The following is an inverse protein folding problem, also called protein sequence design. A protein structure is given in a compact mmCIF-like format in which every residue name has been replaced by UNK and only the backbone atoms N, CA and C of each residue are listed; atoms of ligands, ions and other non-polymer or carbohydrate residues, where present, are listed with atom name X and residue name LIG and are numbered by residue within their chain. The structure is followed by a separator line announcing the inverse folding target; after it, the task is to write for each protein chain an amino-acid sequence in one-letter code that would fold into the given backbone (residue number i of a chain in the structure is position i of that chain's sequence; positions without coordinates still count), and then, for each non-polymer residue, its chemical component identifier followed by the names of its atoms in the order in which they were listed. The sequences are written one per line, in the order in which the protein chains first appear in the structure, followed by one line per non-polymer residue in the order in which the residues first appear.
data_IF_464724969363
#
_entry.id   IF_464724969363
#
_cell.length_a   1.000
_cell.length_b   1.000
_cell.length_c   1.000
_cell.angle_alpha   90.00
_cell.angle_beta   90.00
_cell.angle_gamma   90.00
#
_symmetry.space_group_name_H-M   'P 1'
#
loop_
_entity.id
_entity.type
_entity.pdbx_description
1 polymer ?
#
# COMPACT_ATOMS: atom_id res chain seq x y z
N UNK A 1 -19.92 -0.11 -15.98
CA UNK A 1 -20.58 -0.96 -17.14
C UNK A 1 -21.49 -1.67 -17.01
N UNK A 2 -22.65 -1.83 -17.26
CA UNK A 2 -23.47 -3.36 -16.89
C UNK A 2 -23.02 -4.25 -17.56
N UNK A 3 -23.40 -5.58 -17.33
CA UNK A 3 -23.07 -7.05 -17.97
C UNK A 3 -23.24 -6.93 -19.75
N UNK A 4 -24.54 -6.36 -20.22
CA UNK A 4 -24.63 -6.05 -21.21
C UNK A 4 -23.76 -4.70 -22.12
N UNK A 5 -23.34 -3.66 -21.45
CA UNK A 5 -22.24 -2.85 -21.88
C UNK A 5 -21.10 -3.30 -22.37
N UNK A 6 -20.67 -4.30 -21.09
CA UNK A 6 -19.34 -5.21 -21.48
C UNK A 6 -19.54 -6.14 -22.56
N UNK A 7 -20.52 -6.90 -22.49
CA UNK A 7 -20.65 -7.49 -23.62
C UNK A 7 -20.59 -6.96 -25.35
N UNK A 8 -21.44 -5.74 -24.84
CA UNK A 8 -21.37 -4.75 -26.57
C UNK A 8 -19.92 -4.43 -26.50
N UNK A 9 -19.18 -3.69 -25.36
CA UNK A 9 -17.65 -3.51 -25.92
C UNK A 9 -16.51 -4.51 -26.09
N UNK A 10 -16.54 -5.83 -25.54
CA UNK A 10 -15.72 -6.88 -25.60
C UNK A 10 -16.95 -7.99 -26.63
N UNK A 11 -17.50 -8.06 -28.26
CA UNK A 11 -18.02 -8.77 -28.63
C UNK A 11 -17.44 -9.77 -28.75
N UNK A 12 -16.02 -10.13 -28.64
CA UNK A 12 -15.42 -11.39 -29.35
C UNK A 12 -14.81 -12.36 -27.97
N UNK A 13 -15.92 -12.25 -26.82
CA UNK A 13 -14.95 -12.74 -25.71
C UNK A 13 -16.46 -13.05 -25.57
N UNK A 14 -16.29 -14.59 -25.18
CA UNK A 14 -17.62 -15.58 -24.77
C UNK A 14 -17.64 -15.50 -23.45
N UNK A 15 -18.01 -14.54 -22.95
CA UNK A 15 -18.66 -14.30 -21.43
C UNK A 15 -19.68 -14.73 -20.46
N UNK A 16 -20.14 -15.71 -21.87
CA UNK A 16 -21.37 -16.88 -20.87
C UNK A 16 -20.16 -18.26 -20.46
N UNK A 17 -19.63 -18.56 -20.74
CA UNK A 17 -19.03 -19.60 -20.21
C UNK A 17 -17.86 -18.72 -19.36
N UNK A 18 -17.66 -17.86 -18.70
CA UNK A 18 -17.01 -16.75 -17.91
C UNK A 18 -17.80 -17.54 -16.88
N UNK A 19 -18.82 -16.23 -17.22
CA UNK A 19 -19.91 -16.38 -16.27
C UNK A 19 -20.32 -17.77 -15.30
N UNK A 20 -20.66 -18.56 -16.04
CA UNK A 20 -20.89 -20.19 -15.68
C UNK A 20 -19.94 -20.75 -14.76
N UNK A 21 -18.28 -20.70 -15.22
CA UNK A 21 -17.36 -21.56 -14.71
C UNK A 21 -17.13 -20.68 -13.43
N UNK A 22 -17.30 -19.32 -13.14
CA UNK A 22 -17.26 -19.06 -11.96
C UNK A 22 -18.81 -18.71 -11.25
N UNK A 23 -19.65 -19.24 -11.42
CA UNK A 23 -20.96 -18.98 -11.32
C UNK A 23 -20.92 -17.96 -10.77
N UNK A 24 -21.25 -17.06 -11.38
CA UNK A 24 -21.29 -15.18 -10.98
C UNK A 24 -22.80 -14.72 -11.05
N UNK A 25 -23.39 -14.43 -9.89
CA UNK A 25 -24.25 -14.18 -9.65
C UNK A 25 -25.10 -12.44 -10.61
N UNK A 26 -25.99 -12.59 -10.82
CA UNK A 26 -26.75 -11.38 -11.31
C UNK A 26 -26.28 -9.73 -10.41
N UNK A 27 -26.33 -10.52 -8.89
CA UNK A 27 -25.82 -9.26 -8.71
C UNK A 27 -24.52 -8.77 -8.30
N UNK A 28 -24.06 -10.22 -8.71
CA UNK A 28 -22.23 -9.71 -8.88
C UNK A 28 -21.92 -9.27 -10.14
N UNK A 29 -23.13 -9.15 -10.80
CA UNK A 29 -22.38 -8.39 -12.42
C UNK A 29 -23.43 -7.37 -12.66
N UNK A 30 -23.96 -6.74 -11.56
CA UNK A 30 -24.96 -5.74 -11.45
C UNK A 30 -24.13 -4.38 -12.26
N UNK A 31 -22.94 -4.18 -11.62
CA UNK A 31 -22.04 -3.07 -11.90
C UNK A 31 -20.60 -3.96 -12.17
N UNK A 32 -19.75 -3.61 -13.43
CA UNK A 32 -18.58 -3.44 -13.15
C UNK A 32 -17.39 -2.79 -13.91
N UNK A 33 -16.64 -2.41 -13.51
CA UNK A 33 -15.70 -1.23 -13.54
C UNK A 33 -14.82 -1.68 -14.11
N UNK A 34 -14.10 -1.30 -15.36
CA UNK A 34 -13.64 -1.83 -16.30
C UNK A 34 -12.30 -0.95 -15.82
N UNK A 35 -10.79 -1.03 -15.51
CA UNK A 35 -9.72 -0.04 -14.97
C UNK A 35 -8.90 0.07 -16.59
N UNK A 36 -8.57 -0.63 -17.19
CA UNK A 36 -7.86 -0.56 -18.39
C UNK A 36 -8.65 -0.48 -19.63
N UNK A 37 -9.39 0.16 -20.12
CA UNK A 37 -10.47 0.05 -20.97
C UNK A 37 -9.83 -0.59 -22.58
N UNK A 38 -8.98 0.24 -22.53
CA UNK A 38 -8.27 0.09 -24.87
C UNK A 38 -7.39 -1.22 -24.23
N UNK A 39 -7.15 -2.02 -23.16
CA UNK A 39 -6.20 -3.00 -23.15
C UNK A 39 -7.35 -4.11 -22.72
N UNK A 40 -8.27 -4.26 -22.48
CA UNK A 40 -9.16 -5.31 -21.79
C UNK A 40 -10.03 -5.49 -23.43
N UNK A 41 -10.64 -4.45 -23.64
CA UNK A 41 -11.04 -4.42 -25.54
C UNK A 41 -10.45 -5.20 -26.75
N UNK A 42 -9.00 -5.07 -26.58
CA UNK A 42 -7.82 -5.41 -27.52
C UNK A 42 -7.82 -6.99 -26.54
N UNK A 43 -7.51 -7.17 -25.80
CA UNK A 43 -7.53 -8.79 -24.87
C UNK A 43 -8.21 -9.46 -25.74
N UNK A 44 -9.75 -8.89 -25.78
CA UNK A 44 -11.15 -9.82 -26.09
C UNK A 44 -10.52 -9.91 -27.90
N UNK A 45 -10.19 -9.44 -28.09
CA UNK A 45 -10.15 -9.56 -30.12
C UNK A 45 -9.05 -10.36 -29.94
N UNK A 46 -7.73 -10.48 -29.56
CA UNK A 46 -6.61 -11.35 -29.21
C UNK A 46 -6.98 -12.50 -29.00
N UNK A 47 -7.46 -12.61 -28.04
CA UNK A 47 -8.15 -14.07 -27.25
C UNK A 47 -9.22 -14.58 -28.09
N UNK A 48 -9.81 -14.17 -28.79
CA UNK A 48 -10.88 -14.68 -30.00
C UNK A 48 -10.01 -15.54 -31.20
N UNK A 49 -9.08 -14.56 -31.29
CA UNK A 49 -8.56 -14.73 -32.94
C UNK A 49 -7.09 -15.49 -32.85
N UNK A 50 -6.75 -16.24 -31.58
CA UNK A 50 -5.99 -16.87 -30.94
C UNK A 50 -6.40 -18.42 -31.16
N UNK A 51 -5.38 -19.22 -31.59
CA UNK A 51 -5.75 -20.49 -31.96
C UNK A 51 -5.65 -21.41 -30.43
N UNK A 52 -6.65 -22.20 -30.26
CA UNK A 52 -7.12 -22.73 -29.00
C UNK A 52 -5.71 -23.47 -28.26
N UNK A 53 -5.18 -24.53 -29.33
CA UNK A 53 -3.27 -24.90 -28.79
C UNK A 53 -2.47 -23.98 -28.38
N UNK A 54 -2.69 -22.73 -28.70
CA UNK A 54 -1.64 -21.57 -28.22
C UNK A 54 -1.84 -21.23 -26.95
N UNK A 55 -3.21 -20.95 -26.91
CA UNK A 55 -4.03 -20.48 -25.64
C UNK A 55 -3.95 -21.68 -24.57
N UNK A 56 -3.85 -22.53 -24.79
CA UNK A 56 -3.85 -24.06 -23.75
C UNK A 56 -2.80 -24.15 -23.28
N UNK A 57 -1.09 -23.71 -24.16
CA UNK A 57 0.03 -23.74 -24.19
C UNK A 57 0.59 -22.75 -23.23
N UNK A 58 -0.05 -21.33 -23.07
CA UNK A 58 -0.38 -20.52 -22.71
C UNK A 58 -0.56 -20.55 -21.31
N UNK A 59 -1.48 -21.02 -20.62
CA UNK A 59 -2.58 -21.30 -19.79
C UNK A 59 -1.76 -21.94 -19.22
N UNK A 60 -1.40 -23.36 -19.60
CA UNK A 60 -0.45 -24.54 -18.80
C UNK A 60 0.63 -24.05 -18.18
N UNK A 61 1.35 -22.94 -18.87
CA UNK A 61 2.61 -22.42 -18.73
C UNK A 61 2.45 -21.74 -17.72
N UNK A 62 1.58 -20.82 -17.29
CA UNK A 62 1.27 -19.89 -16.47
C UNK A 62 0.91 -20.40 -15.38
N UNK A 63 0.02 -21.57 -15.48
CA UNK A 63 -0.43 -22.56 -13.91
C UNK A 63 0.95 -22.80 -13.50
N UNK A 64 1.46 -23.66 -13.99
CA UNK A 64 3.04 -24.61 -13.81
C UNK A 64 3.60 -23.13 -13.53
N UNK A 65 3.92 -22.61 -13.82
CA UNK A 65 4.97 -21.11 -13.22
C UNK A 65 4.42 -20.48 -11.78
N UNK A 66 3.22 -20.54 -12.15
CA UNK A 66 2.32 -19.74 -10.79
C UNK A 66 2.55 -20.94 -9.71
N UNK A 67 2.33 -22.07 -9.71
CA UNK A 67 2.77 -23.00 -8.52
C UNK A 67 4.04 -23.64 -8.32
N UNK A 68 4.84 -23.01 -9.55
CA UNK A 68 6.48 -24.08 -8.76
C UNK A 68 7.18 -23.83 -7.48
N UNK A 69 6.52 -22.98 -6.98
CA UNK A 69 7.20 -23.04 -5.22
C UNK A 69 6.46 -23.78 -4.77
N UNK A 70 5.79 -24.46 -4.89
CA UNK A 70 4.95 -25.50 -4.23
C UNK A 70 5.19 -26.88 -4.38
N UNK A 71 5.58 -27.25 -5.78
CA UNK A 71 5.97 -28.25 -6.48
C UNK A 71 7.10 -28.78 -5.89
N UNK A 72 8.10 -29.60 -6.56
CA UNK A 72 9.40 -30.27 -6.83
C UNK A 72 10.49 -29.13 -6.90
N UNK A 73 11.63 -29.66 -6.46
CA UNK A 73 12.99 -28.76 -6.37
C UNK A 73 13.50 -28.24 -7.93
N UNK A 74 12.88 -28.93 -8.50
CA UNK A 74 13.00 -28.51 -10.22
C UNK A 74 12.10 -27.37 -10.47
N UNK A 75 10.86 -27.41 -10.59
CA UNK A 75 10.34 -26.14 -10.59
C UNK A 75 10.62 -24.94 -9.81
N UNK A 76 10.55 -25.06 -9.03
CA UNK A 76 11.20 -23.95 -8.08
C UNK A 76 12.57 -23.23 -8.37
N UNK A 77 13.48 -24.48 -8.47
CA UNK A 77 14.45 -23.81 -9.54
C UNK A 77 14.52 -22.93 -10.95
N UNK A 78 13.68 -23.80 -11.82
CA UNK A 78 13.18 -23.06 -12.84
C UNK A 78 13.02 -21.37 -13.06
N UNK A 79 11.95 -21.75 -11.43
CA UNK A 79 11.34 -20.57 -11.14
C UNK A 79 12.27 -19.16 -10.93
N UNK A 80 12.92 -19.83 -9.94
CA UNK A 80 13.90 -18.89 -9.43
C UNK A 80 14.97 -18.65 -9.84
N UNK A 81 15.64 -19.39 -10.92
CA UNK A 81 16.72 -19.25 -12.22
C UNK A 81 15.93 -17.80 -13.23
N UNK A 82 14.97 -17.73 -13.50
CA UNK A 82 14.34 -16.99 -14.50
C UNK A 82 13.88 -15.44 -14.01
N UNK A 83 12.65 -15.61 -12.71
CA UNK A 83 12.81 -14.76 -12.19
C UNK A 83 13.31 -13.90 -10.88
N UNK A 84 13.75 -14.50 -10.56
CA UNK A 84 15.21 -13.30 -9.16
C UNK A 84 16.63 -13.61 -9.61
N UNK A 85 17.60 -15.06 -10.55
CA UNK A 85 18.47 -15.13 -10.96
C UNK A 85 18.67 -14.05 -12.51
N UNK A 86 17.76 -14.33 -13.38
CA UNK A 86 17.67 -13.39 -14.64
C UNK A 86 17.19 -11.95 -14.68
N UNK A 87 16.19 -11.73 -13.75
CA UNK A 87 15.51 -10.58 -13.67
C UNK A 87 16.11 -9.89 -12.83
N UNK A 88 16.52 -10.38 -11.30
CA UNK A 88 16.94 -8.99 -10.32
C UNK A 88 18.31 -9.64 -9.79
N UNK A 89 18.86 -10.70 -10.83
CA UNK A 89 20.58 -10.73 -10.41
C UNK A 89 20.56 -11.51 -9.24
N UNK A 90 19.87 -11.95 -8.07
CA UNK A 90 19.69 -12.88 -6.71
C UNK A 90 20.27 -14.24 -7.45
N UNK A 91 21.47 -14.24 -6.84
CA UNK A 91 22.53 -15.67 -7.09
C UNK A 91 22.10 -16.60 -5.85
N UNK A 92 21.35 -16.65 -4.82
CA UNK A 92 21.09 -17.69 -4.12
C UNK A 92 19.36 -17.30 -3.79
N UNK A 93 18.48 -18.93 -4.02
CA UNK A 93 17.73 -18.87 -3.43
C UNK A 93 17.51 -18.91 -1.73
N UNK A 94 16.74 -18.44 -1.35
CA UNK A 94 16.35 -18.26 0.51
C UNK A 94 16.13 -19.40 0.38
N UNK A 95 16.78 -19.88 1.72
CA UNK A 95 16.90 -21.09 2.63
C UNK A 95 15.40 -21.93 2.65
N UNK A 96 15.27 -23.30 2.30
CA UNK A 96 13.60 -23.45 2.70
C UNK A 96 12.74 -23.40 3.90
N UNK A 97 13.57 -22.98 5.20
CA UNK A 97 13.26 -22.32 6.14
C UNK A 97 12.12 -20.83 6.09
N UNK A 98 13.00 -20.00 5.12
CA UNK A 98 12.79 -18.64 4.87
C UNK A 98 11.60 -18.69 3.82
N UNK A 99 11.46 -19.29 2.62
CA UNK A 99 10.36 -19.82 2.12
C UNK A 99 9.53 -20.56 2.57
N UNK A 100 9.46 -21.53 3.75
CA UNK A 100 8.57 -22.00 4.44
C UNK A 100 7.09 -20.92 4.88
N UNK A 101 8.33 -19.68 5.84
CA UNK A 101 7.57 -18.51 6.25
C UNK A 101 7.22 -17.72 5.44
N UNK A 102 7.82 -17.62 4.33
CA UNK A 102 7.25 -16.51 3.19
C UNK A 102 5.64 -17.37 3.17
N UNK A 103 5.32 -18.30 2.69
CA UNK A 103 4.16 -18.96 2.63
C UNK A 103 3.33 -19.26 3.79
N UNK A 104 3.70 -19.31 4.81
CA UNK A 104 2.94 -18.80 5.99
C UNK A 104 2.47 -17.36 6.12
N UNK A 105 3.36 -16.72 5.94
CA UNK A 105 2.73 -15.35 5.80
C UNK A 105 1.72 -14.63 4.51
N UNK A 106 2.22 -15.35 3.31
CA UNK A 106 1.55 -14.94 2.02
C UNK A 106 -0.32 -16.17 2.26
N UNK A 107 -0.28 -16.99 2.59
CA UNK A 107 -1.08 -17.73 2.67
C UNK A 107 -2.53 -17.21 3.06
N UNK A 108 -2.01 -16.46 4.36
CA UNK A 108 -2.81 -15.91 5.25
C UNK A 108 -1.88 -15.88 6.74
N UNK A 109 -1.52 -14.59 6.76
CA UNK A 109 -0.16 -14.28 8.16
C UNK A 109 -1.40 -13.74 9.25
N UNK A 110 -2.97 -13.69 8.98
CA UNK A 110 -3.65 -13.18 10.11
C UNK A 110 -3.18 -13.75 11.76
N UNK A 111 -3.11 -14.76 11.53
CA UNK A 111 -3.38 -16.24 12.67
C UNK A 111 -1.40 -15.64 13.06
N UNK A 112 -0.45 -15.71 12.32
CA UNK A 112 0.81 -15.32 12.76
C UNK A 112 0.57 -13.79 13.40
N UNK A 113 0.30 -13.14 12.91
CA UNK A 113 0.40 -11.72 13.11
C UNK A 113 -0.25 -11.59 14.66
N UNK A 114 -0.97 -12.12 14.73
CA UNK A 114 -1.60 -12.08 16.46
C UNK A 114 -0.86 -12.95 16.80
N UNK A 115 -0.03 -13.81 16.79
CA UNK A 115 0.74 -14.37 17.60
C UNK A 115 2.31 -13.64 17.82
N UNK A 116 2.87 -12.68 16.62
CA UNK A 116 3.31 -11.43 16.97
C UNK A 116 3.72 -10.32 18.05
N UNK A 117 2.25 -9.80 17.20
CA UNK A 117 1.57 -9.05 18.39
C UNK A 117 1.84 -9.30 20.03
N UNK A 118 1.00 -10.61 19.91
CA UNK A 118 1.47 -11.28 21.63
C UNK A 118 2.78 -11.57 21.86
N UNK A 119 3.43 -11.45 21.43
CA UNK A 119 5.25 -11.66 21.32
C UNK A 119 5.87 -10.43 21.39
N UNK A 120 5.68 -9.66 20.50
CA UNK A 120 6.58 -8.64 20.38
C UNK A 120 6.39 -7.10 20.36
N UNK A 121 4.79 -6.72 20.41
CA UNK A 121 4.42 -5.56 20.26
C UNK A 121 4.39 -5.01 21.40
N UNK A 122 4.57 -3.94 22.23
CA UNK A 122 4.48 -3.02 23.05
C UNK A 122 3.00 -2.32 23.21
N UNK A 123 1.61 -2.62 23.76
CA UNK A 123 0.89 -1.63 24.40
C UNK A 123 0.94 -0.06 23.98
N UNK A 124 2.06 -0.12 25.16
CA UNK A 124 2.86 1.75 25.69
C UNK A 124 3.53 2.15 24.26
N UNK A 125 3.83 1.30 23.13
CA UNK A 125 3.99 1.69 22.08
C UNK A 125 3.24 2.51 21.25
N UNK A 126 1.87 1.75 21.16
CA UNK A 126 1.14 2.30 20.60
C UNK A 126 0.32 3.86 20.83
N UNK A 127 0.25 4.01 22.44
CA UNK A 127 0.27 5.74 22.59
C UNK A 127 0.89 6.26 22.85
N UNK A 128 2.22 5.62 21.95
CA UNK A 128 4.03 6.97 21.65
C UNK A 128 3.41 7.17 20.45
N UNK A 129 3.15 6.61 19.39
CA UNK A 129 3.04 6.81 18.04
C UNK A 129 1.41 7.54 17.67
N UNK A 130 0.15 7.24 18.52
CA UNK A 130 -0.66 7.87 18.49
C UNK A 130 -0.34 9.59 19.08
N UNK A 131 0.54 10.10 20.08
CA UNK A 131 1.23 10.91 19.81
C UNK A 131 1.35 11.58 18.86
N UNK A 132 3.06 10.83 18.36
CA UNK A 132 3.50 11.48 16.62
C UNK A 132 2.66 11.25 16.01
N UNK A 133 1.37 10.99 15.38
CA UNK A 133 0.89 11.22 14.54
C UNK A 133 -0.12 12.26 14.70
N UNK A 134 -0.56 12.35 16.51
CA UNK A 134 -1.17 14.06 16.60
C UNK A 134 -0.13 15.08 16.13
N UNK A 135 0.97 15.13 16.41
CA UNK A 135 1.69 16.40 16.16
C UNK A 135 1.89 15.91 15.05
N UNK A 136 2.03 15.31 13.78
CA UNK A 136 2.22 15.21 12.42
C UNK A 136 1.31 15.77 11.92
N UNK A 137 -0.22 15.06 12.27
CA UNK A 137 -1.60 15.60 11.53
C UNK A 137 -1.54 16.95 11.97
N UNK A 138 -1.24 17.60 12.98
CA UNK A 138 -1.25 19.10 13.65
C UNK A 138 -0.79 20.16 12.67
N UNK A 139 0.41 19.70 12.71
CA UNK A 139 1.72 20.41 11.59
C UNK A 139 1.07 19.89 10.13
N UNK A 140 0.73 19.01 9.42
CA UNK A 140 -0.12 19.17 8.08
C UNK A 140 -1.27 20.34 8.31
N UNK A 141 -1.70 20.13 9.25
CA UNK A 141 -3.48 20.79 9.25
C UNK A 141 -2.93 22.48 9.37
N UNK A 142 -1.67 22.96 9.69
CA UNK A 142 -0.66 24.32 10.02
C UNK A 142 -0.65 24.91 9.07
N UNK A 143 0.45 23.88 8.07
CA UNK A 143 0.70 24.02 6.51
C UNK A 143 -0.75 23.96 5.42
N UNK A 144 -1.52 23.22 5.57
CA UNK A 144 -2.85 23.34 4.73
C UNK A 144 -3.28 25.00 4.99
N UNK A 145 -3.25 25.63 6.22
CA UNK A 145 -3.93 26.66 6.66
C UNK A 145 -3.24 27.52 6.33
N UNK A 146 -1.77 27.83 5.56
CA UNK A 146 -0.67 28.49 5.50
C UNK A 146 -0.47 28.83 4.55
N UNK A 147 -0.96 27.70 3.57
CA UNK A 147 -0.88 27.43 2.28
C UNK A 147 -0.80 28.74 1.83
N UNK A 148 -0.65 29.27 0.50
CA UNK A 148 -0.35 30.48 -0.09
C UNK A 148 -1.15 30.01 -2.02
N UNK A 149 -1.30 29.06 -2.06
CA UNK A 149 -1.24 28.54 -3.92
C UNK A 149 -2.96 27.99 -3.90
N UNK A 150 -3.30 27.31 -2.97
CA UNK A 150 -4.77 27.08 -2.65
C UNK A 150 -6.14 28.22 -2.73
N UNK A 151 -6.41 28.13 -3.10
CA UNK A 151 -7.90 28.92 -2.97
C UNK A 151 -8.62 28.03 -1.80
N UNK A 152 -9.55 29.45 -0.65
CA UNK A 152 -10.04 28.84 0.54
C UNK A 152 -10.84 27.65 0.42
N UNK A 153 -11.64 27.74 -0.90
CA UNK A 153 -12.98 26.18 -0.91
C UNK A 153 -12.29 25.05 -0.85
N UNK A 154 -11.39 24.80 -1.77
CA UNK A 154 -10.00 23.61 -1.97
C UNK A 154 -9.60 23.13 -0.73
N UNK A 155 -8.79 24.40 0.07
CA UNK A 155 -8.39 24.46 2.11
C UNK A 155 -9.26 24.27 2.73
N UNK A 156 -10.81 24.42 2.63
CA UNK A 156 -11.40 23.90 3.36
C UNK A 156 -11.76 22.27 3.30
N UNK A 157 -11.69 22.02 1.96
CA UNK A 157 -12.18 20.16 1.42
C UNK A 157 -10.60 19.80 1.83
N UNK A 158 -9.43 20.22 1.73
CA UNK A 158 -8.36 19.65 2.11
C UNK A 158 -7.83 19.26 3.82
N UNK A 159 -8.81 20.18 4.71
CA UNK A 159 -8.60 20.29 6.12
C UNK A 159 -10.08 19.34 6.27
N UNK A 160 -10.88 18.84 5.58
CA UNK A 160 -12.17 18.29 6.28
C UNK A 160 -11.50 17.14 5.77
N UNK A 161 -10.60 16.61 5.06
CA UNK A 161 -10.29 15.07 4.24
C UNK A 161 -9.42 15.15 5.20
N UNK A 162 -8.34 15.64 6.07
CA UNK A 162 -7.37 15.74 6.78
C UNK A 162 -7.47 15.10 8.00
N UNK A 163 -8.97 15.85 8.38
CA UNK A 163 -9.43 15.76 9.80
C UNK A 163 -10.42 14.25 9.35
N UNK A 164 -10.71 13.66 8.61
CA UNK A 164 -11.23 12.07 8.41
C UNK A 164 -10.41 11.22 8.59
N UNK A 165 -9.20 11.57 7.90
CA UNK A 165 -8.44 10.48 8.44
C UNK A 165 -8.53 9.38 9.58
N UNK A 166 -8.70 8.23 9.08
CA UNK A 166 -8.79 7.00 10.44
C UNK A 166 -7.17 6.43 10.18
N UNK A 167 -6.83 6.62 11.75
CA UNK A 167 -5.17 6.10 11.38
C UNK A 167 -5.25 4.41 12.39
N UNK A 168 -5.01 3.52 11.88
CA UNK A 168 -4.45 2.19 12.60
C UNK A 168 -3.23 1.83 12.74
N UNK A 169 -2.94 1.28 13.87
CA UNK A 169 -1.76 1.35 14.63
C UNK A 169 -1.59 -0.22 14.67
N UNK A 170 -0.26 -0.91 14.95
CA UNK A 170 -0.44 -2.22 15.14
C UNK A 170 -0.70 -3.10 14.69
N UNK A 171 -2.23 -3.37 14.92
CA UNK A 171 -2.80 -4.68 14.78
C UNK A 171 -4.04 -4.39 14.82
N UNK A 172 -5.15 -5.24 13.34
CA UNK A 172 -6.69 -5.33 13.81
C UNK A 172 -6.80 -5.35 14.77
N UNK A 173 -8.10 -5.13 15.74
CA UNK A 173 -9.13 -5.64 16.93
C UNK A 173 -10.24 -6.58 16.13
N UNK A 174 -9.90 -7.13 14.91
CA UNK A 174 -10.85 -8.36 14.30
C UNK A 174 -9.89 -8.74 13.25
N UNK A 175 -9.95 -10.43 13.20
CA UNK A 175 -9.68 -10.98 12.27
C UNK A 175 -10.73 -11.72 11.49
N UNK A 176 -10.42 -12.34 10.57
CA UNK A 176 -11.00 -13.15 9.53
C UNK A 176 -11.36 -14.79 10.37
N UNK A 177 -12.62 -15.19 10.33
CA UNK A 177 -12.88 -16.49 10.94
C UNK A 177 -11.78 -17.81 10.04
N UNK A 178 -11.04 -18.55 10.49
CA UNK A 178 -10.60 -19.60 10.18
C UNK A 178 -11.31 -21.33 10.34
N UNK A 179 -12.13 -21.19 11.52
CA UNK A 179 -12.68 -21.96 11.79
C UNK A 179 -13.03 -23.31 11.20
N UNK A 180 -13.28 -23.24 9.78
CA UNK A 180 -13.20 -23.83 8.49
C UNK A 180 -12.03 -24.30 7.41
N UNK A 181 -11.10 -23.81 7.94
CA UNK A 181 -9.46 -24.12 7.56
C UNK A 181 -8.69 -25.69 7.87
N UNK A 182 -8.77 -26.43 7.53
CA UNK A 182 -8.09 -27.38 7.86
C UNK A 182 -6.85 -27.91 6.82
N UNK A 183 -5.95 -27.26 7.28
CA UNK A 183 -4.57 -27.71 6.60
C UNK A 183 -4.07 -29.05 7.26
N UNK A 184 -3.68 -30.06 6.37
CA UNK A 184 -2.94 -30.91 6.84
C UNK A 184 -1.38 -31.13 6.64
N UNK A 185 -0.83 -31.52 7.46
CA UNK A 185 0.73 -32.15 7.12
C UNK A 185 0.72 -32.86 6.13
N UNK A 186 2.30 -32.22 5.38
CA UNK A 186 2.72 -33.11 4.17
C UNK A 186 1.95 -33.30 3.10
N UNK A 187 0.74 -31.98 2.88
CA UNK A 187 -0.06 -31.68 1.75
C UNK A 187 -0.07 -30.30 1.58
N UNK A 188 1.28 -30.03 0.56
CA UNK A 188 1.82 -28.13 1.08
C UNK A 188 0.68 -27.60 -0.46
N UNK A 189 0.57 -28.60 -1.59
CA UNK A 189 0.00 -27.74 -3.04
C UNK A 189 -1.32 -27.86 -2.61
N UNK A 190 -1.90 -28.83 -2.02
CA UNK A 190 -3.59 -28.89 -1.77
C UNK A 190 -3.85 -27.66 -0.78
N UNK A 191 -2.54 -27.52 0.27
CA UNK A 191 -3.25 -26.64 1.13
C UNK A 191 -3.16 -25.32 0.23
N UNK A 192 -2.14 -25.03 -0.14
CA UNK A 192 -2.07 -23.86 -0.99
C UNK A 192 -3.58 -23.48 -2.26
N UNK A 193 -4.09 -24.80 -2.68
CA UNK A 193 -5.15 -24.80 -3.61
C UNK A 193 -6.45 -24.00 -2.02
N UNK A 194 -6.39 -24.62 -1.24
CA UNK A 194 -7.18 -24.36 -0.37
C UNK A 194 -7.50 -23.31 -0.24
N UNK A 195 -6.35 -22.78 0.38
CA UNK A 195 -6.02 -21.01 0.61
C UNK A 195 -6.91 -20.39 -0.77
N UNK A 196 -6.48 -20.82 -1.95
CA UNK A 196 -6.33 -20.27 -2.51
C UNK A 196 -8.20 -19.81 -3.08
N UNK A 197 -8.77 -20.94 -2.80
CA UNK A 197 -10.28 -20.96 -2.93
C UNK A 197 -10.98 -20.12 -2.02
N UNK A 198 -10.44 -20.25 -0.36
CA UNK A 198 -11.52 -19.45 0.19
C UNK A 198 -11.09 -17.76 -0.13
N UNK A 199 -9.81 -17.28 -0.78
CA UNK A 199 -9.75 -16.13 -1.25
C UNK A 199 -10.58 -15.60 -1.91
N UNK A 200 -10.64 -16.69 -2.51
CA UNK A 200 -11.61 -16.30 -4.16
C UNK A 200 -13.34 -16.51 -3.35
N UNK A 201 -13.54 -17.40 -2.55
CA UNK A 201 -14.99 -17.03 -1.83
C UNK A 201 -14.83 -16.30 -0.78
N UNK A 202 -14.04 -16.02 0.00
CA UNK A 202 -14.27 -14.47 0.45
C UNK A 202 -14.64 -13.02 -0.11
N UNK A 203 -13.40 -12.85 -1.42
CA UNK A 203 -13.36 -12.01 -2.44
C UNK A 203 -14.67 -11.95 -2.76
N UNK A 204 -15.81 -12.70 -3.41
CA UNK A 204 -16.32 -13.07 -4.13
C UNK A 204 -17.40 -12.30 -3.14
N UNK A 205 -17.94 -12.85 -1.46
CA UNK A 205 -18.85 -12.51 -0.56
C UNK A 205 -18.95 -11.09 -0.37
N UNK A 206 -17.92 -10.32 -0.78
CA UNK A 206 -18.02 -8.58 -0.24
C UNK A 206 -18.73 -8.00 -1.70
N UNK A 207 -18.91 -8.45 -2.55
CA UNK A 207 -19.65 -7.67 -3.41
C UNK A 207 -21.60 -7.83 -3.01
N UNK A 208 -22.17 -7.00 -3.00
CA UNK A 208 -23.48 -6.44 -2.31
C UNK A 208 -23.37 -5.83 -1.02
N UNK A 209 -22.23 -6.47 -0.08
CA UNK A 209 -21.99 -6.05 0.85
C UNK A 209 -21.31 -4.81 1.54
N UNK A 210 -21.68 -4.37 2.47
CA UNK A 210 -20.78 -2.81 3.16
C UNK A 210 -19.49 -3.42 3.21
N UNK A 211 -18.64 -2.58 3.22
CA UNK A 211 -17.32 -2.30 3.11
C UNK A 211 -16.36 -2.59 4.50
N UNK A 212 -15.91 -3.66 4.66
CA UNK A 212 -15.54 -4.20 5.93
C UNK A 212 -14.09 -3.36 6.67
N UNK A 213 -14.27 -2.04 7.39
CA UNK A 213 -14.00 -1.29 7.96
C UNK A 213 -12.53 -1.49 8.38
N UNK A 214 -12.78 -3.02 9.27
CA UNK A 214 -11.71 -3.26 10.52
C UNK A 214 -11.13 -4.15 9.76
N UNK A 215 -10.92 -4.41 8.48
CA UNK A 215 -9.60 -5.29 7.25
C UNK A 215 -8.41 -4.36 7.05
N UNK A 216 -7.59 -5.00 7.02
CA UNK A 216 -6.22 -3.89 6.73
C UNK A 216 -5.58 -4.85 5.60
N UNK A 217 -4.52 -4.24 4.83
CA UNK A 217 -4.21 -4.99 3.54
C UNK A 217 -2.96 -4.81 4.35
N UNK A 218 -2.77 -5.02 5.21
CA UNK A 218 -0.87 -5.90 5.78
C UNK A 218 -0.92 -6.54 6.94
N UNK A 219 -0.24 -7.35 6.99
CA UNK A 219 -0.44 -8.26 8.12
C UNK A 219 0.38 -7.33 9.28
N UNK A 220 0.02 -7.50 11.02
CA UNK A 220 0.98 -7.30 12.01
C UNK A 220 2.36 -7.11 11.66
N UNK A 221 3.22 -8.20 10.98
CA UNK A 221 4.79 -8.70 11.04
C UNK A 221 4.72 -8.01 9.99
N UNK A 222 4.11 -7.59 9.12
CA UNK A 222 4.95 -6.61 7.71
C UNK A 222 5.70 -5.49 8.39
N UNK A 223 6.86 -5.32 7.63
CA UNK A 223 7.64 -3.96 8.21
C UNK A 223 7.01 -3.20 6.56
N UNK A 224 5.92 -2.75 6.86
CA UNK A 224 5.64 -1.54 5.60
C UNK A 224 4.48 -0.33 6.08
N UNK A 225 4.42 0.66 6.36
CA UNK A 225 2.97 1.36 5.72
C UNK A 225 2.34 1.50 4.49
N UNK A 226 1.17 2.11 4.53
CA UNK A 226 0.40 2.51 3.47
C UNK A 226 -0.85 3.47 3.64
N UNK A 227 -1.24 4.23 2.50
CA UNK A 227 -2.50 4.72 2.69
C UNK A 227 -3.42 4.18 2.08
N UNK A 228 -4.66 4.16 2.01
CA UNK A 228 -5.66 4.09 1.61
C UNK A 228 -6.77 4.40 1.23
N UNK A 229 -6.32 5.14 -0.02
CA UNK A 229 -7.85 6.23 -0.63
C UNK A 229 -9.14 5.90 -0.68
N UNK A 230 -9.50 4.44 -0.48
CA UNK A 230 -11.34 4.67 -0.27
C UNK A 230 -11.65 4.47 0.94
N UNK A 231 -10.77 4.52 1.84
CA UNK A 231 -11.21 4.18 3.16
C UNK A 231 -10.46 5.49 3.97
N UNK A 232 -9.52 6.58 3.08
CA UNK A 232 -9.11 7.64 3.94
C UNK A 232 -8.09 7.39 5.22
N UNK A 233 -7.25 6.12 4.93
CA UNK A 233 -6.92 6.32 6.25
C UNK A 233 -5.67 5.40 6.17
N UNK A 234 -4.54 5.45 7.04
CA UNK A 234 -3.26 5.11 7.05
C UNK A 234 -2.89 4.38 8.20
N UNK A 235 -2.43 3.81 8.18
CA UNK A 235 -1.82 1.86 8.88
C UNK A 235 -0.60 1.86 8.81
N UNK A 236 -0.28 1.69 10.24
CA UNK A 236 1.11 1.03 10.47
C UNK A 236 1.31 -0.60 10.98
N UNK A 237 1.65 -1.25 10.75
CA UNK A 237 1.45 -2.58 11.25
C UNK A 237 2.70 -2.58 12.33
N UNK A 238 2.19 -3.26 13.22
CA UNK A 238 3.23 -3.73 14.39
C UNK A 238 4.37 -3.87 13.88
N UNK A 239 5.41 -3.93 13.32
CA UNK A 239 6.75 -4.42 12.83
C UNK A 239 7.59 -3.48 12.42
N UNK A 240 6.76 -2.24 12.00
CA UNK A 240 7.31 -1.25 11.51
C UNK A 240 7.58 -0.28 12.73
N UNK A 241 7.14 -0.45 13.68
CA UNK A 241 7.34 0.04 14.84
C UNK A 241 8.40 -0.30 15.97
N UNK A 242 9.17 -0.87 15.15
CA UNK A 242 10.31 -0.56 15.91
C UNK A 242 11.85 -0.37 15.24
N UNK A 243 12.84 -0.14 15.82
CA UNK A 243 14.23 0.28 15.60
C UNK A 243 14.41 0.02 14.19
N UNK A 244 15.34 0.77 12.92
CA UNK A 244 15.65 2.17 13.44
C UNK A 244 14.35 3.03 13.17
N UNK A 245 13.03 2.54 12.59
CA UNK A 245 11.87 3.10 12.57
C UNK A 245 11.48 4.12 13.62
N UNK A 246 10.94 3.16 15.25
CA UNK A 246 10.76 3.78 16.62
C UNK A 246 11.26 3.09 17.32
N UNK A 247 11.86 3.93 18.31
CA UNK A 247 12.59 3.43 19.30
C UNK A 247 12.02 4.24 21.06
N UNK A 248 11.28 3.46 21.53
CA UNK A 248 10.67 4.14 22.66
C UNK A 248 11.14 4.86 23.80
N UNK A 249 12.75 4.31 23.57
CA UNK A 249 13.51 5.02 24.78
C UNK A 249 14.58 5.76 23.97
N UNK A 250 14.80 6.20 22.24
CA UNK A 250 15.71 7.11 21.80
C UNK A 250 15.09 8.59 21.44
N UNK A 251 16.03 9.19 21.90
CA UNK A 251 16.22 10.74 21.63
C UNK A 251 14.74 10.91 20.71
N UNK A 252 13.95 11.62 20.75
CA UNK A 252 12.33 12.29 20.11
C UNK A 252 13.20 12.97 18.73
N UNK A 253 13.67 12.71 18.58
CA UNK A 253 14.59 13.77 17.16
C UNK A 253 14.56 12.29 16.04
N UNK A 254 15.38 10.89 16.74
CA UNK A 254 14.94 9.89 15.59
C UNK A 254 13.94 9.39 15.10
N UNK A 255 13.10 9.63 16.29
CA UNK A 255 11.77 9.36 16.12
C UNK A 255 10.86 9.94 15.50
N UNK A 256 11.22 11.15 15.44
CA UNK A 256 10.61 12.19 14.34
C UNK A 256 11.22 12.33 12.94
N UNK A 257 12.36 11.74 12.96
CA UNK A 257 12.87 11.73 11.48
C UNK A 257 12.61 10.25 11.02
N UNK A 258 12.12 9.50 11.58
CA UNK A 258 11.91 7.96 10.70
C UNK A 258 10.92 7.70 11.11
N UNK A 259 10.17 6.85 11.88
CA UNK A 259 8.87 6.70 12.00
C UNK A 259 7.60 8.22 11.61
N UNK A 260 8.16 9.21 12.39
CA UNK A 260 7.20 10.50 12.23
C UNK A 260 7.61 11.50 10.44
N UNK A 261 8.08 11.06 9.78
CA UNK A 261 8.62 10.74 8.38
C UNK A 261 7.53 10.13 7.63
N UNK A 262 7.70 8.58 7.97
CA UNK A 262 6.78 7.91 7.07
C UNK A 262 5.33 8.37 7.55
N UNK A 263 4.87 8.59 8.93
CA UNK A 263 3.64 9.04 9.20
C UNK A 263 3.18 10.34 8.34
N UNK A 264 4.43 11.29 8.28
CA UNK A 264 3.66 12.42 7.28
C UNK A 264 3.69 11.94 5.41
N UNK A 265 4.38 10.73 5.27
CA UNK A 265 4.23 10.41 3.75
C UNK A 265 2.98 9.68 3.59
N UNK A 266 2.76 8.80 4.79
CA UNK A 266 1.17 8.37 4.75
C UNK A 266 0.39 9.37 4.42
N UNK A 267 0.15 10.04 5.10
CA UNK A 267 -0.66 11.50 4.93
C UNK A 267 -0.67 12.35 4.08
N UNK A 268 0.53 12.06 3.22
CA UNK A 268 0.86 13.04 2.29
C UNK A 268 0.11 12.06 0.69
N UNK A 269 0.02 10.99 0.95
CA UNK A 269 -0.37 10.41 -0.14
C UNK A 269 -1.71 10.41 -0.47
N UNK A 270 -2.80 10.90 0.77
CA UNK A 270 -3.66 11.56 0.59
C UNK A 270 -4.35 12.77 -0.40
N UNK A 271 -3.09 13.26 -0.47
CA UNK A 271 -3.01 14.90 -1.45
C UNK A 271 -1.86 14.63 -2.75
N UNK A 272 -1.54 13.67 -3.01
CA UNK A 272 -0.52 13.39 -4.26
C UNK A 272 -1.20 13.19 -5.60
N UNK A 273 -0.93 13.12 -6.80
CA UNK A 273 -1.42 13.32 -8.14
C UNK A 273 -1.95 12.19 -7.87
N UNK A 274 -2.48 10.94 -7.22
CA UNK A 274 -3.65 10.28 -7.36
C UNK A 274 -4.55 10.43 -5.86
N UNK A 275 -4.43 10.61 -4.87
CA UNK A 275 -4.95 10.61 -3.46
C UNK A 275 -5.86 11.89 -3.55
N UNK A 276 -5.43 12.94 -4.19
CA UNK A 276 -6.26 13.64 -4.28
C UNK A 276 -7.50 14.08 -5.09
N UNK A 277 -7.98 12.53 -5.94
CA UNK A 277 -8.83 12.72 -6.56
C UNK A 277 -10.00 12.27 -5.79
N UNK A 278 -9.44 11.99 -5.08
CA UNK A 278 -10.46 11.10 -3.47
C UNK A 278 -10.62 12.33 -2.40
N UNK A 279 -12.12 12.51 -2.17
CA UNK A 279 -12.61 13.17 -1.26
C UNK A 279 -12.76 12.27 0.15
N UNK A 280 -12.72 13.70 1.31
CA UNK A 280 -12.81 12.96 2.65
C UNK A 280 -13.19 11.61 2.91
N UNK A 281 -14.48 10.97 2.35
CA UNK A 281 -14.94 9.64 2.05
C UNK A 281 -14.55 8.53 1.40
N UNK A 282 -13.53 8.67 0.56
CA UNK A 282 -12.71 8.00 -0.19
C UNK A 282 -13.87 8.07 -1.62
N UNK A 283 -14.47 8.64 -1.86
CA UNK A 283 -14.74 8.91 -3.15
C UNK A 283 -14.11 9.45 -4.45
N UNK A 284 -13.99 9.44 -5.49
CA UNK A 284 -13.38 9.73 -6.43
C UNK A 284 -14.30 10.62 -7.07
N UNK A 285 -14.02 12.07 -6.72
CA UNK A 285 -14.70 13.27 -7.01
C UNK A 285 -13.77 14.50 -7.55
N UNK A 286 -14.30 15.76 -8.40
CA UNK A 286 -13.59 16.91 -8.72
C UNK A 286 -13.67 17.79 -7.65
N UNK A 287 -13.22 17.54 -6.12
CA UNK A 287 -13.46 18.30 -5.03
C UNK A 287 -12.42 19.60 -5.33
N UNK A 288 -11.38 20.16 -6.14
CA UNK A 288 -10.31 21.05 -6.19
C UNK A 288 -10.81 21.87 -7.42
N UNK A 289 -10.81 23.25 -7.10
CA UNK A 289 -11.05 23.83 -8.10
C UNK A 289 -10.16 24.14 -9.63
N UNK A 290 -10.37 24.79 -10.68
CA UNK A 290 -9.30 24.67 -11.74
C UNK A 290 -8.13 25.25 -11.01
N UNK A 291 -7.87 26.29 -10.74
CA UNK A 291 -7.18 27.53 -10.19
C UNK A 291 -6.23 26.01 -9.26
N UNK A 292 -6.75 25.56 -8.14
CA UNK A 292 -5.99 25.19 -7.42
C UNK A 292 -5.22 23.61 -7.97
N UNK A 293 -6.19 23.19 -9.14
CA UNK A 293 -5.18 21.95 -9.81
C UNK A 293 -4.45 22.52 -10.98
N UNK A 294 -4.59 23.68 -10.94
CA UNK A 294 -3.46 24.35 -11.99
C UNK A 294 -1.92 24.61 -11.04
N UNK A 295 -2.02 25.20 -10.23
CA UNK A 295 -1.06 25.27 -8.98
C UNK A 295 -0.65 23.92 -8.32
N UNK A 296 -1.16 22.89 -8.28
CA UNK A 296 -0.11 21.92 -8.24
C UNK A 296 0.07 21.14 -8.53
N UNK A 297 -0.43 21.48 -10.45
CA UNK A 297 0.75 20.57 -11.17
C UNK A 297 1.83 21.81 -11.25
N UNK A 298 2.02 23.05 -11.51
CA UNK A 298 2.84 23.89 -11.83
C UNK A 298 4.26 23.57 -10.94
N UNK A 299 3.42 23.31 -9.00
CA UNK A 299 4.33 22.61 -7.95
C UNK A 299 5.09 21.74 -8.52
N UNK A 300 4.59 20.39 -8.92
CA UNK A 300 4.63 19.44 -9.11
C UNK A 300 5.61 18.96 -10.24
N UNK A 301 5.27 19.91 -10.93
CA UNK A 301 6.66 19.74 -11.87
C UNK A 301 7.96 20.71 -12.03
N UNK A 302 8.11 20.73 -10.82
CA UNK A 302 9.38 21.31 -10.69
C UNK A 302 10.05 19.87 -9.58
N UNK A 303 8.96 18.85 -9.26
CA UNK A 303 9.68 17.99 -8.49
C UNK A 303 10.02 17.05 -9.41
N UNK A 304 9.11 16.87 -10.40
CA UNK A 304 9.57 16.17 -11.88
C UNK A 304 10.57 16.49 -12.37
N UNK A 305 11.29 17.80 -12.91
CA UNK A 305 12.11 18.17 -12.94
C UNK A 305 13.36 18.02 -12.07
N UNK A 306 13.65 17.74 -10.67
CA UNK A 306 14.09 17.20 -9.33
C UNK A 306 15.12 15.99 -10.25
N UNK A 307 13.89 15.17 -10.35
CA UNK A 307 14.24 13.73 -10.43
C UNK A 307 14.65 13.49 -12.01
N UNK A 308 14.38 14.07 -12.72
CA UNK A 308 14.70 13.96 -14.79
C UNK A 308 16.06 14.63 -14.54
N UNK A 309 16.91 15.53 -13.71
CA UNK A 309 17.43 16.64 -14.14
C UNK A 309 18.72 15.48 -13.31
N UNK A 310 18.94 14.24 -14.61
CA UNK A 310 19.95 13.22 -14.43
C UNK A 310 20.32 12.64 -13.00
N UNK A 311 19.19 12.80 -12.55
CA UNK A 311 19.26 11.62 -11.31
C UNK A 311 19.26 10.06 -12.01
N UNK A 312 19.93 9.23 -11.51
CA UNK A 312 20.54 8.06 -12.06
C UNK A 312 20.89 7.03 -10.95
N UNK A 313 20.15 5.79 -10.59
CA UNK A 313 20.72 4.89 -9.60
C UNK A 313 21.30 3.61 -10.48
N UNK A 314 22.50 3.11 -10.62
CA UNK A 314 22.79 2.81 -11.19
C UNK A 314 23.06 2.72 -13.41
N UNK A 315 23.66 4.17 -13.19
CA UNK A 315 23.71 4.36 -14.49
C UNK A 315 22.09 4.38 -15.38
N UNK A 316 20.62 4.26 -14.96
CA UNK A 316 19.53 4.16 -15.30
C UNK A 316 19.05 5.18 -14.48
N UNK A 317 18.09 6.36 -15.60
CA UNK A 317 17.25 7.60 -15.20
C UNK A 317 16.23 7.09 -14.32
N UNK A 318 16.01 7.74 -13.52
CA UNK A 318 14.51 7.30 -12.78
C UNK A 318 13.66 7.91 -13.61
N UNK A 319 12.38 7.29 -13.16
CA UNK A 319 10.97 7.97 -13.87
C UNK A 319 10.63 8.38 -13.32
N UNK A 320 10.78 10.10 -13.74
CA UNK A 320 10.23 11.04 -13.10
C UNK A 320 8.61 11.08 -12.28
N UNK A 321 7.85 10.36 -13.52
CA UNK A 321 6.57 10.31 -13.37
C UNK A 321 5.86 9.17 -12.73
N UNK A 322 6.87 8.28 -12.60
CA UNK A 322 6.23 6.99 -11.83
C UNK A 322 6.39 7.05 -10.92
N UNK A 323 7.43 7.66 -10.08
CA UNK A 323 7.58 8.07 -8.65
C UNK A 323 6.84 9.43 -8.46
N UNK A 324 5.92 10.05 -8.88
CA UNK A 324 5.76 11.27 -8.17
C UNK A 324 4.77 10.99 -7.30
N UNK A 325 4.02 10.20 -7.22
CA UNK A 325 3.45 10.18 -5.98
C UNK A 325 3.98 10.09 -4.39
N UNK A 326 5.38 9.26 -4.82
CA UNK A 326 6.21 9.04 -3.55
C UNK A 326 7.38 9.96 -3.10
N UNK A 327 7.78 11.05 -4.30
CA UNK A 327 8.20 11.74 -4.15
C UNK A 327 7.39 12.98 -3.36
N UNK A 328 6.64 13.37 -3.71
CA UNK A 328 5.21 14.03 -2.80
C UNK A 328 4.92 13.25 -1.75
N UNK A 329 5.26 12.20 -1.49
CA UNK A 329 4.78 11.77 0.16
C UNK A 329 5.85 11.62 0.84
N UNK A 330 7.45 11.78 0.24
CA UNK A 330 8.51 12.26 0.83
C UNK A 330 9.15 13.43 1.29
N UNK A 331 8.61 14.22 0.43
CA UNK A 331 9.02 15.66 0.19
C UNK A 331 8.02 16.32 1.70
N UNK A 332 6.63 16.15 0.99
CA UNK A 332 5.49 16.49 2.10
C UNK A 332 6.16 15.86 4.07
N UNK A 333 5.83 14.37 3.79
CA UNK A 333 6.43 13.75 4.95
C UNK A 333 7.35 14.29 5.96
N UNK A 334 8.54 14.09 5.11
CA UNK A 334 9.99 14.58 6.27
C UNK A 334 9.85 16.30 6.32
N UNK A 335 8.89 17.45 5.52
CA UNK A 335 8.74 18.61 5.47
C UNK A 335 7.97 18.78 6.95
N UNK A 336 7.05 17.98 6.76
CA UNK A 336 5.61 18.08 8.19
C UNK A 336 6.81 17.49 9.22
N UNK A 337 7.03 16.43 9.52
CA UNK A 337 7.71 15.76 9.83
C UNK A 337 8.89 16.62 11.07
N UNK A 338 9.93 17.04 10.11
CA UNK A 338 10.86 18.15 10.28
C UNK A 338 10.06 19.52 11.57
N UNK A 339 8.83 20.20 10.87
CA UNK A 339 8.36 21.08 11.49
C UNK A 339 7.50 20.58 12.81
N UNK A 340 6.86 19.16 12.64
CA UNK A 340 6.27 19.09 14.17
C UNK A 340 7.11 18.72 15.37
N UNK A 341 8.75 18.01 14.81
CA UNK A 341 9.81 18.06 16.03
C UNK A 341 10.31 19.62 16.62
N UNK A 342 10.78 20.57 15.64
CA UNK A 342 10.64 21.65 15.62
C UNK A 342 9.57 21.92 16.85
N UNK A 343 8.06 22.06 16.67
CA UNK A 343 7.24 22.49 17.67
C UNK A 343 6.92 21.26 19.00
N UNK A 344 7.55 20.08 19.07
CA UNK A 344 7.63 19.19 20.14
C UNK A 344 9.15 19.95 20.57
N UNK A 345 9.96 20.44 20.51
CA UNK A 345 11.40 20.75 20.67
C UNK A 345 10.71 22.46 21.52
N UNK A 346 9.77 22.66 21.14
CA UNK A 346 9.58 24.08 21.15
C UNK A 346 8.91 23.88 23.01
N UNK A 347 7.96 22.99 23.36
CA UNK A 347 6.98 22.85 24.11
C UNK A 347 8.21 21.87 25.22
N UNK A 348 9.10 20.72 24.75
CA UNK A 348 9.11 20.04 25.95
C UNK A 348 11.12 20.51 25.89
N UNK A 349 11.53 21.36 25.86
CA UNK A 349 12.93 21.77 25.93
C UNK A 349 13.23 23.01 26.57
N UNK A 350 14.05 23.09 27.37
CA UNK A 350 14.21 24.75 27.67
C UNK A 350 14.62 25.85 26.37
N UNK A 351 14.09 26.81 26.54
CA UNK A 351 14.82 26.97 25.43
C UNK A 351 13.71 27.16 23.97
N UNK A 352 13.04 26.14 23.73
CA UNK A 352 12.82 25.24 22.59
C UNK A 352 14.01 24.54 21.89
N UNK A 353 14.92 24.06 22.54
CA UNK A 353 16.66 23.90 22.03
C UNK A 353 16.73 21.99 22.39
N UNK A 354 16.34 21.44 22.01
CA UNK A 354 16.85 19.95 22.53
C UNK A 354 18.97 19.85 22.80
N UNK A 355 18.90 19.20 23.82
CA UNK A 355 20.48 18.89 23.82
C UNK A 355 21.32 18.36 23.19
N UNK A 356 22.54 18.72 22.48
CA UNK A 356 23.45 18.05 21.96
C UNK A 356 24.08 16.99 22.84
N UNK A 357 23.91 16.10 21.93
CA UNK A 357 24.41 14.29 22.19
C UNK A 357 24.73 13.82 21.48
N UNK A 358 26.00 12.93 22.02
CA UNK A 358 27.17 12.90 21.40
C UNK A 358 27.91 13.96 20.19
N UNK A 359 27.59 14.91 20.42
CA UNK A 359 28.58 16.07 19.42
C UNK A 359 27.22 16.62 18.16
N UNK A 360 26.13 16.08 18.04
CA UNK A 360 25.24 16.35 17.09
C UNK A 360 23.66 16.70 17.81
N UNK A 361 23.41 17.88 17.04
CA UNK A 361 22.06 18.55 17.62
C UNK A 361 20.75 18.19 17.21
N UNK A 362 20.03 18.29 18.14
CA UNK A 362 18.87 17.66 17.57
C UNK A 362 18.32 17.47 16.33
N UNK A 363 18.50 18.43 15.22
CA UNK A 363 18.20 18.55 13.76
C UNK A 363 19.19 17.47 12.94
N UNK A 364 20.60 17.50 13.46
CA UNK A 364 21.31 16.09 12.94
C UNK A 364 21.28 14.78 13.49
N UNK A 365 20.13 14.44 14.37
CA UNK A 365 19.77 13.40 15.03
C UNK A 365 18.56 13.35 13.98
N UNK A 366 17.86 13.92 14.04
CA UNK A 366 16.12 14.12 12.90
C UNK A 366 17.04 13.38 10.99
N UNK A 367 17.96 13.90 10.78
CA UNK A 367 18.48 13.91 9.70
C UNK A 367 19.09 12.80 9.40
N UNK A 368 19.86 12.00 10.35
CA UNK A 368 20.16 10.44 10.22
C UNK A 368 19.70 9.21 10.41
#
# INVERSE_FOLDING_TARGET
MTLSQLKKFTPDYQWQGFIQQWKLSDEQLAKIIVENDSAVEQLAKILANTPLSTLQDYLVFHYLSSKANYLNQAFSYARFNFYSTRLNGIKQQRSRKERALEVVNKLKGEPLGQLYVATYFDPDAKNKIQNLVSYIKGMFKTRLQNNDWMDKRTCQKALKKLNQFTVKIGYPEKCHDFSTFHLQPDTLFDNHLQVQNWLYQDNMSRIGEKVRKWEWGMTPQTINAYYNPLQNEIIFPAAILQAPFFDQNADPAYNYGAIGAVIGHEMGHGFDDQGRLYDETGQLRKWWSTASQQHFKEKTVKLINQYNNGFKIDGLAVNDKLTLGENIGDLGGLNVALNAYKQFSKEHYPNGEPPIIDGMTGLQRFSL
#
